data_IF_794058519584
#
_entry.id   IF_794058519584
#
_cell.length_a   1.000
_cell.length_b   1.000
_cell.length_c   1.000
_cell.angle_alpha   90.00
_cell.angle_beta   90.00
_cell.angle_gamma   90.00
#
_symmetry.space_group_name_H-M   'P 1'
#
loop_
_entity.id
_entity.type
_entity.pdbx_description
1 polymer ?
#
# COMPACT_ATOMS: atom_id res chain seq x y z
N UNK A 1 6.28 15.07 8.86
CA UNK A 1 5.37 15.30 7.85
C UNK A 1 4.28 16.06 8.86
N UNK A 2 4.13 17.38 8.11
CA UNK A 2 2.86 17.88 8.80
C UNK A 2 1.38 17.33 8.13
N UNK A 3 0.65 17.63 9.26
CA UNK A 3 -1.35 17.24 8.47
C UNK A 3 -1.38 19.03 7.96
N UNK A 4 -2.28 19.48 6.86
CA UNK A 4 -2.61 20.29 6.26
C UNK A 4 -3.82 20.38 6.31
N UNK A 5 -4.41 21.47 7.26
CA UNK A 5 -6.02 21.74 7.22
C UNK A 5 -6.53 21.32 5.83
N UNK A 6 -8.06 21.22 6.12
CA UNK A 6 -8.58 20.96 4.64
C UNK A 6 -8.25 20.32 3.14
N UNK A 7 -6.98 19.23 3.62
CA UNK A 7 -6.39 18.57 3.22
C UNK A 7 -7.29 17.32 3.05
N UNK A 8 -7.27 15.94 2.54
CA UNK A 8 -8.15 14.68 2.62
C UNK A 8 -6.65 13.95 2.14
N UNK A 9 -6.58 12.64 3.20
CA UNK A 9 -5.65 11.97 3.50
C UNK A 9 -6.50 10.37 3.51
N UNK A 10 -5.89 9.37 2.22
CA UNK A 10 -6.22 7.90 2.61
C UNK A 10 -5.08 7.48 3.38
N UNK A 11 -5.48 6.66 4.57
CA UNK A 11 -4.92 5.55 5.50
C UNK A 11 -4.71 4.28 4.94
N UNK A 12 -3.68 3.89 4.66
CA UNK A 12 -3.81 2.20 4.61
C UNK A 12 -3.07 1.54 5.57
N UNK A 13 -3.56 0.86 6.43
CA UNK A 13 -2.78 -0.45 7.23
C UNK A 13 -3.31 -1.89 6.73
N UNK A 14 -1.91 -1.87 6.85
CA UNK A 14 -1.46 -3.71 5.50
C UNK A 14 -1.05 -4.84 6.53
N UNK A 15 -1.49 -5.72 6.54
CA UNK A 15 -0.29 -6.48 7.21
C UNK A 15 -0.47 -8.43 5.68
N UNK A 16 0.48 -8.64 5.92
CA UNK A 16 1.16 -9.72 5.62
C UNK A 16 1.80 -10.84 5.78
N UNK A 17 1.49 -12.43 5.86
CA UNK A 17 2.62 -12.93 6.14
C UNK A 17 4.03 -12.98 5.22
N UNK A 18 5.41 -12.84 6.12
CA UNK A 18 6.24 -12.84 5.10
C UNK A 18 6.85 -14.43 5.41
N UNK A 19 7.11 -15.40 6.52
CA UNK A 19 7.04 -16.35 6.22
C UNK A 19 6.33 -17.45 7.43
N UNK A 20 6.98 -18.44 8.06
CA UNK A 20 6.46 -19.47 8.59
C UNK A 20 6.09 -18.81 10.34
N UNK A 21 7.09 -17.57 10.69
CA UNK A 21 7.26 -17.36 11.71
C UNK A 21 7.20 -15.56 11.93
N UNK A 22 6.96 -14.81 10.85
CA UNK A 22 6.97 -13.71 10.48
C UNK A 22 5.86 -12.85 10.20
N UNK A 23 4.87 -11.70 10.62
CA UNK A 23 3.73 -11.16 9.81
C UNK A 23 4.26 -9.91 10.08
N UNK A 24 4.15 -8.90 8.57
CA UNK A 24 4.27 -7.81 8.07
C UNK A 24 3.26 -6.80 8.31
N UNK A 25 3.77 -5.38 9.03
CA UNK A 25 2.44 -4.18 8.88
C UNK A 25 2.75 -3.25 8.30
N UNK A 26 2.54 -2.55 7.48
CA UNK A 26 2.76 -1.62 6.29
C UNK A 26 2.11 -0.15 6.59
N UNK A 27 1.97 0.81 6.52
CA UNK A 27 1.31 1.83 6.39
C UNK A 27 1.74 3.11 5.35
N UNK A 28 0.91 2.90 4.65
CA UNK A 28 0.75 3.87 3.74
C UNK A 28 -0.54 5.23 3.77
N UNK A 29 0.15 6.20 2.79
CA UNK A 29 -0.95 7.18 3.23
C UNK A 29 -0.74 7.99 1.28
N UNK A 30 -2.06 8.32 1.08
CA UNK A 30 -2.44 8.77 -0.19
C UNK A 30 -2.81 10.03 0.45
N UNK A 31 -2.08 11.41 -0.08
CA UNK A 31 -2.22 13.07 -0.34
C UNK A 31 -2.97 13.00 -1.30
N UNK A 32 -4.46 13.62 -1.05
CA UNK A 32 -5.69 13.67 -2.46
C UNK A 32 -4.96 14.74 -2.55
N UNK A 33 -4.33 15.61 -2.26
CA UNK A 33 -4.49 17.26 -2.96
C UNK A 33 -2.58 17.23 -3.75
N UNK A 34 -2.06 16.43 -3.47
CA UNK A 34 -0.87 16.49 -3.56
C UNK A 34 -1.11 15.14 -5.15
N UNK A 35 -1.92 14.49 -4.88
CA UNK A 35 -2.15 12.94 -5.61
C UNK A 35 -1.02 12.46 -5.40
N UNK A 36 -0.35 11.53 -3.97
CA UNK A 36 1.03 11.47 -4.23
C UNK A 36 0.67 9.86 -2.66
N UNK A 37 1.06 8.96 -3.33
CA UNK A 37 1.25 8.05 -1.84
C UNK A 37 2.56 8.15 -1.82
N UNK A 38 2.81 7.81 -0.47
CA UNK A 38 3.64 7.72 0.80
C UNK A 38 3.88 6.52 1.47
N UNK A 39 4.52 5.45 1.47
CA UNK A 39 5.01 4.58 2.36
C UNK A 39 5.67 5.20 3.49
N UNK A 40 5.30 4.90 4.36
CA UNK A 40 5.79 5.40 6.14
C UNK A 40 6.79 4.52 6.79
N UNK A 41 6.24 3.08 7.10
CA UNK A 41 6.75 2.04 7.61
C UNK A 41 6.58 1.24 7.62
N UNK A 42 7.14 -0.19 7.68
CA UNK A 42 6.57 -1.35 7.75
C UNK A 42 7.29 -2.13 9.31
N UNK A 43 6.65 -2.74 9.66
CA UNK A 43 7.35 -3.05 11.08
C UNK A 43 7.41 -4.59 10.86
N UNK A 44 8.11 -5.25 11.32
CA UNK A 44 7.91 -6.81 11.83
C UNK A 44 7.51 -7.53 12.90
N UNK A 45 6.26 -8.04 12.43
CA UNK A 45 5.65 -8.83 14.30
C UNK A 45 6.30 -10.35 14.41
N UNK A 46 7.30 -10.91 15.09
CA UNK A 46 8.00 -12.19 15.07
C UNK A 46 6.57 -13.35 15.54
N UNK A 47 5.32 -13.41 14.99
CA UNK A 47 4.52 -13.79 14.92
C UNK A 47 4.01 -14.86 13.51
N UNK A 48 3.60 -15.24 13.29
CA UNK A 48 2.99 -15.99 12.03
C UNK A 48 1.48 -15.88 11.78
N UNK A 49 1.10 -15.22 10.76
CA UNK A 49 -0.33 -14.91 10.18
C UNK A 49 -0.99 -13.79 11.75
N UNK A 50 -0.10 -13.07 12.26
CA UNK A 50 -0.64 -12.33 13.04
C UNK A 50 -1.28 -11.03 12.60
N UNK A 51 -2.19 -11.68 11.46
CA UNK A 51 -3.03 -10.43 10.43
C UNK A 51 -3.86 -9.51 11.40
N UNK A 52 -3.71 -8.56 10.45
CA UNK A 52 -5.16 -7.20 11.04
C UNK A 52 -6.44 -7.87 11.06
N UNK A 53 -7.15 -7.80 12.35
CA UNK A 53 -8.53 -8.23 12.77
C UNK A 53 -8.95 -7.13 13.24
N UNK A 54 -10.31 -7.34 13.53
CA UNK A 54 -11.56 -6.60 14.30
C UNK A 54 -12.36 -5.44 13.26
N UNK A 55 -12.53 -4.36 14.59
CA UNK A 55 -13.04 -3.35 13.57
C UNK A 55 -12.48 -2.42 13.18
N UNK A 56 -13.13 -1.46 12.41
CA UNK A 56 -12.44 -0.35 11.61
C UNK A 56 -12.56 0.97 12.38
N UNK A 57 -11.92 1.68 12.52
CA UNK A 57 -12.29 3.14 13.56
C UNK A 57 -11.34 3.86 13.31
N UNK A 58 -11.80 4.92 13.46
CA UNK A 58 -10.43 6.50 13.53
C UNK A 58 -11.50 7.33 15.00
N UNK A 59 -10.14 7.95 15.28
CA UNK A 59 -10.69 8.73 16.69
C UNK A 59 -9.86 10.13 16.45
N UNK A 60 -10.97 11.09 17.27
CA UNK A 60 -10.37 12.12 17.35
C UNK A 60 -9.63 12.98 18.98
N UNK A 61 -8.72 12.76 19.33
CA UNK A 61 -7.74 13.05 20.43
C UNK A 61 -7.32 14.84 20.33
N UNK A 62 -7.19 15.08 21.56
CA UNK A 62 -6.44 16.01 22.43
C UNK A 62 -5.49 15.69 23.30
N UNK A 63 -3.86 15.92 22.70
CA UNK A 63 -3.06 15.23 23.81
C UNK A 63 -2.76 16.87 24.64
N UNK A 64 -2.85 18.25 24.13
CA UNK A 64 -2.75 19.32 24.87
C UNK A 64 -3.56 19.53 26.13
N UNK A 65 -2.96 19.89 27.19
CA UNK A 65 -4.24 20.43 28.08
C UNK A 65 -5.25 21.86 27.88
N UNK A 66 -5.18 22.08 26.83
CA UNK A 66 -5.90 23.10 26.24
C UNK A 66 -7.40 22.55 25.64
N UNK A 67 -8.16 22.24 26.75
CA UNK A 67 -9.67 22.39 26.16
C UNK A 67 -10.40 23.12 25.88
N UNK A 68 -10.07 24.78 25.75
CA UNK A 68 -10.33 25.67 25.23
C UNK A 68 -10.74 26.02 23.51
N UNK A 69 -10.14 25.45 23.03
CA UNK A 69 -10.07 25.18 21.06
C UNK A 69 -10.71 24.10 20.53
N UNK A 70 -11.69 24.23 19.87
CA UNK A 70 -12.56 22.90 19.46
C UNK A 70 -11.19 22.41 18.66
N UNK A 71 -11.55 21.41 18.14
CA UNK A 71 -10.61 19.82 17.55
C UNK A 71 -11.76 19.63 16.47
N UNK A 72 -11.82 19.40 15.12
CA UNK A 72 -12.59 19.05 14.44
C UNK A 72 -11.85 18.06 13.59
N UNK A 73 -11.98 16.79 13.43
CA UNK A 73 -11.59 15.73 12.04
C UNK A 73 -12.85 14.80 11.58
N UNK A 74 -12.59 14.72 9.95
CA UNK A 74 -13.55 14.76 9.09
C UNK A 74 -12.94 12.94 8.80
N UNK A 75 -13.92 12.09 8.67
CA UNK A 75 -13.35 10.82 8.10
C UNK A 75 -14.73 9.76 7.42
N UNK A 76 -14.50 9.57 6.33
CA UNK A 76 -15.11 8.57 5.30
C UNK A 76 -14.37 7.62 5.10
N UNK A 77 -15.53 7.09 4.36
CA UNK A 77 -14.40 5.85 2.86
C UNK A 77 -13.93 4.71 3.85
N UNK A 78 -14.83 3.71 4.82
CA UNK A 78 -14.16 3.20 5.71
C UNK A 78 -14.11 1.52 5.05
N UNK A 79 -13.35 1.04 4.35
CA UNK A 79 -13.26 -0.03 3.87
C UNK A 79 -12.04 -1.53 4.52
N UNK A 80 -12.28 -2.30 4.62
CA UNK A 80 -11.17 -3.62 4.78
C UNK A 80 -11.23 -4.69 3.71
N UNK A 81 -10.34 -5.13 3.17
CA UNK A 81 -9.82 -5.93 2.44
C UNK A 81 -9.68 -7.69 3.08
N UNK A 82 -10.12 -8.32 2.84
CA UNK A 82 -10.28 -10.04 3.30
C UNK A 82 -8.99 -10.54 2.61
N UNK A 83 -8.49 -11.32 3.38
CA UNK A 83 -8.03 -12.37 2.44
C UNK A 83 -8.07 -12.95 1.25
N UNK A 84 -9.65 -13.34 1.35
CA UNK A 84 -9.91 -14.26 -0.19
C UNK A 84 -10.11 -12.74 -1.40
N UNK A 85 -9.82 -11.77 -1.14
CA UNK A 85 -9.99 -10.43 -2.14
C UNK A 85 -11.51 -10.00 -2.04
N UNK A 86 -12.14 -9.94 -0.77
CA UNK A 86 -13.58 -9.47 -0.86
C UNK A 86 -13.09 -8.25 -0.14
N UNK A 87 -13.90 -6.78 -0.50
CA UNK A 87 -13.80 -5.73 0.18
C UNK A 87 -15.24 -6.02 0.85
N UNK A 88 -14.88 -5.43 2.02
CA UNK A 88 -16.24 -5.26 3.21
C UNK A 88 -16.25 -3.76 3.83
N UNK A 89 -17.24 -2.76 3.75
CA UNK A 89 -17.56 -1.64 4.48
C UNK A 89 -18.67 -1.68 5.19
N UNK A 90 -18.37 -0.69 6.68
CA UNK A 90 -19.99 -1.21 7.18
C UNK A 90 -21.09 -0.39 6.57
N UNK A 91 -22.25 -0.18 6.86
CA UNK A 91 -23.87 0.27 6.90
C UNK A 91 -24.32 1.38 7.80
N UNK A 92 -23.78 1.33 8.67
CA UNK A 92 -23.50 2.02 9.87
C UNK A 92 -22.32 2.64 10.66
N UNK A 93 -22.19 3.85 10.89
CA UNK A 93 -21.12 4.46 12.05
C UNK A 93 -21.44 4.67 12.97
N UNK A 94 -21.11 4.27 14.00
CA UNK A 94 -20.86 4.41 15.81
C UNK A 94 -19.85 5.69 16.07
N UNK A 95 -20.60 6.90 16.48
CA UNK A 95 -19.05 7.81 17.12
C UNK A 95 -19.86 7.39 19.07
N UNK A 96 -18.97 7.83 19.86
CA UNK A 96 -18.93 7.58 21.26
C UNK A 96 -17.72 8.09 21.29
N UNK A 97 -17.60 8.74 22.96
CA UNK A 97 -16.77 9.53 23.26
C UNK A 97 -16.73 8.89 24.94
N UNK A 98 -15.48 8.89 25.64
CA UNK A 98 -15.52 8.38 27.02
C UNK A 98 -15.67 9.25 27.94
N UNK A 99 -15.33 10.58 28.06
CA UNK A 99 -15.72 11.83 28.38
C UNK A 99 -15.55 13.28 27.63
N UNK A 100 -16.36 14.41 27.88
CA UNK A 100 -15.80 15.86 28.23
C UNK A 100 -16.97 16.31 26.99
N UNK A 101 -16.31 17.51 26.39
CA UNK A 101 -17.34 18.19 25.70
C UNK A 101 -16.96 17.42 24.39
N UNK A 102 -17.93 16.92 23.08
CA UNK A 102 -17.57 16.37 21.83
C UNK A 102 -19.42 16.52 21.31
N UNK A 103 -19.23 16.22 19.75
CA UNK A 103 -20.43 15.76 19.20
C UNK A 103 -19.46 15.05 17.92
N UNK A 104 -20.68 14.71 16.86
CA UNK A 104 -20.69 14.10 15.90
C UNK A 104 -21.66 14.26 15.18
N UNK A 105 -21.72 14.77 13.81
CA UNK A 105 -22.24 14.73 12.74
C UNK A 105 -22.07 13.97 11.40
N UNK A 106 -23.04 13.39 10.92
CA UNK A 106 -22.87 12.96 9.28
C UNK A 106 -22.52 14.10 8.28
N UNK A 107 -21.59 13.78 7.56
CA UNK A 107 -20.83 14.58 6.43
C UNK A 107 -21.37 13.80 5.07
N UNK A 108 -21.79 14.11 3.95
CA UNK A 108 -22.47 13.38 3.06
C UNK A 108 -23.12 12.06 3.03
N UNK A 109 -22.64 11.38 2.32
CA UNK A 109 -23.19 9.62 2.19
C UNK A 109 -22.52 8.62 3.31
N UNK A 110 -21.57 8.90 3.37
CA UNK A 110 -19.99 8.09 3.73
C UNK A 110 -19.21 8.03 4.44
N UNK A 111 -19.61 9.56 5.19
CA UNK A 111 -18.60 9.89 6.58
C UNK A 111 -19.40 10.37 7.02
N UNK A 112 -18.66 10.93 8.91
CA UNK A 112 -18.56 11.81 9.89
C UNK A 112 -17.40 13.01 10.19
N UNK A 113 -18.29 13.96 10.32
CA UNK A 113 -16.93 15.20 11.61
C UNK A 113 -17.44 14.72 12.79
N UNK A 114 -16.73 14.67 13.68
CA UNK A 114 -16.05 14.68 15.05
C UNK A 114 -15.85 15.79 15.55
N UNK A 115 -16.15 16.50 16.21
CA UNK A 115 -15.74 17.82 17.27
C UNK A 115 -15.37 17.35 18.64
N UNK A 116 -14.30 17.97 19.24
CA UNK A 116 -14.00 17.50 20.77
C UNK A 116 -13.60 19.24 21.24
N UNK A 117 -13.61 19.05 22.44
CA UNK A 117 -13.12 20.27 23.59
C UNK A 117 -14.31 21.84 23.14
N UNK A 118 -13.62 22.90 23.74
CA UNK A 118 -14.57 23.81 23.29
C UNK A 118 -15.93 23.73 24.13
N UNK A 119 -17.09 24.66 24.08
CA UNK A 119 -18.25 24.17 24.87
C UNK A 119 -18.94 23.11 23.26
N UNK A 120 -18.99 21.96 23.47
CA UNK A 120 -19.32 21.19 22.71
C UNK A 120 -20.36 20.25 23.84
N UNK A 121 -21.34 20.20 23.52
CA UNK A 121 -22.41 18.76 24.32
C UNK A 121 -23.03 17.75 23.45
N UNK A 122 -22.89 16.96 23.36
CA UNK A 122 -23.67 16.04 22.33
C UNK A 122 -23.78 14.84 23.80
N UNK A 123 -24.65 14.10 23.00
CA UNK A 123 -24.99 12.60 23.73
C UNK A 123 -24.34 11.65 23.86
N UNK A 124 -24.24 10.43 24.55
CA UNK A 124 -22.78 9.68 24.45
C UNK A 124 -22.72 8.90 23.13
N UNK A 125 -23.60 8.23 22.60
CA UNK A 125 -23.49 7.78 21.19
C UNK A 125 -24.13 8.62 20.26
N UNK A 126 -23.85 8.46 19.11
CA UNK A 126 -24.71 8.78 17.97
C UNK A 126 -24.31 7.61 16.85
N UNK A 127 -25.25 7.40 15.95
CA UNK A 127 -25.00 6.06 15.02
C UNK A 127 -26.08 7.02 13.89
N UNK A 128 -25.01 6.36 12.81
CA UNK A 128 -25.14 7.27 11.22
C UNK A 128 -25.37 6.27 10.59
N UNK A 129 -26.41 6.06 9.70
CA UNK A 129 -26.29 5.12 9.02
C UNK A 129 -25.60 5.68 7.58
N UNK A 130 -24.67 4.98 6.43
CA UNK A 130 -23.82 5.44 5.88
C UNK A 130 -23.68 4.46 4.36
N UNK A 131 -23.77 4.93 3.13
CA UNK A 131 -23.20 4.65 2.16
C UNK A 131 -22.33 4.52 1.19
N UNK A 132 -21.83 3.28 0.95
CA UNK A 132 -20.56 3.35 0.67
C UNK A 132 -20.18 2.34 -0.83
N UNK A 133 -19.40 2.91 -1.76
CA UNK A 133 -19.20 1.74 -3.13
C UNK A 133 -19.25 0.90 -2.27
N UNK A 134 -19.03 -0.31 -3.61
CA UNK A 134 -18.62 -2.02 -3.33
C UNK A 134 -17.01 -2.08 -2.98
N UNK A 135 -16.19 -1.09 -3.52
CA UNK A 135 -15.11 -1.59 -3.85
C UNK A 135 -14.79 0.09 -3.80
N UNK A 136 -13.47 0.83 -2.68
CA UNK A 136 -12.68 1.57 -2.30
C UNK A 136 -12.12 2.64 -4.27
N UNK A 137 -12.76 4.12 -3.91
CA UNK A 137 -12.21 4.67 -5.23
C UNK A 137 -11.73 4.78 -5.91
N UNK A 138 -10.58 4.74 -4.73
CA UNK A 138 -9.40 5.34 -4.93
C UNK A 138 -8.24 4.01 -5.38
N UNK A 139 -8.55 2.82 -5.56
CA UNK A 139 -8.17 1.36 -6.27
C UNK A 139 -8.11 1.82 -7.72
N UNK A 140 -6.43 1.92 -8.25
CA UNK A 140 -6.37 1.75 -9.62
C UNK A 140 -5.20 0.31 -10.08
N UNK A 141 -5.15 0.20 -11.44
CA UNK A 141 -4.60 -0.68 -11.65
C UNK A 141 -2.98 -0.25 -11.42
N UNK A 142 -2.20 -0.79 -10.63
CA UNK A 142 -0.64 -0.19 -10.77
C UNK A 142 0.16 -0.31 -12.05
N UNK A 143 1.00 0.34 -11.90
CA UNK A 143 1.61 1.05 -13.45
C UNK A 143 3.32 0.87 -12.84
N UNK A 144 4.01 0.61 -13.40
CA UNK A 144 5.38 0.49 -13.30
C UNK A 144 6.28 1.39 -14.70
N UNK A 145 6.65 1.95 -14.06
CA UNK A 145 8.13 3.30 -14.85
C UNK A 145 9.28 2.77 -14.67
N UNK A 146 10.18 2.92 -16.02
CA UNK A 146 11.83 3.47 -15.69
C UNK A 146 12.01 1.93 -15.72
N UNK A 147 11.82 0.77 -16.25
CA UNK A 147 11.90 -0.43 -15.98
C UNK A 147 13.28 -0.42 -16.77
N UNK A 148 14.45 -0.96 -16.24
CA UNK A 148 15.79 -1.09 -17.02
C UNK A 148 16.38 -2.38 -16.51
N UNK A 149 17.73 -3.31 -17.25
CA UNK A 149 17.89 -4.12 -16.54
C UNK A 149 19.18 -4.15 -17.70
N UNK A 150 20.35 -4.81 -17.33
CA UNK A 150 21.63 -4.95 -17.81
C UNK A 150 22.57 -6.39 -17.00
N UNK A 151 23.50 -6.81 -17.83
CA UNK A 151 24.28 -8.36 -17.33
C UNK A 151 25.75 -7.79 -17.27
N UNK A 152 25.91 -7.64 -15.84
CA UNK A 152 27.19 -7.51 -15.94
C UNK A 152 27.81 -8.80 -15.95
N UNK A 153 28.98 -9.25 -17.08
CA UNK A 153 29.73 -10.38 -16.90
C UNK A 153 30.96 -10.89 -16.24
N UNK A 154 31.35 -9.64 -15.41
CA UNK A 154 32.83 -10.07 -14.75
C UNK A 154 31.83 -10.58 -13.72
N UNK A 155 30.82 -9.58 -13.14
CA UNK A 155 30.11 -10.19 -11.79
C UNK A 155 29.65 -11.37 -11.94
N UNK A 156 28.89 -11.86 -13.12
CA UNK A 156 27.88 -12.94 -13.50
C UNK A 156 26.77 -12.55 -12.91
N UNK A 157 26.29 -11.07 -12.70
CA UNK A 157 24.78 -10.86 -11.91
C UNK A 157 23.93 -10.01 -13.28
N UNK A 158 22.85 -10.31 -13.36
CA UNK A 158 21.45 -9.68 -13.69
C UNK A 158 21.32 -8.57 -12.64
N UNK A 159 21.35 -6.87 -12.91
CA UNK A 159 21.07 -6.20 -12.61
C UNK A 159 19.31 -5.66 -13.36
N UNK A 160 18.48 -5.07 -12.21
CA UNK A 160 17.03 -4.86 -12.67
C UNK A 160 16.44 -3.96 -11.76
N UNK A 161 16.36 -2.50 -12.49
CA UNK A 161 15.83 -1.65 -11.46
C UNK A 161 14.86 -0.92 -12.14
N UNK A 162 13.73 -0.55 -11.36
CA UNK A 162 12.49 0.15 -11.94
C UNK A 162 11.96 1.48 -10.79
N UNK A 163 10.83 1.68 -11.33
CA UNK A 163 9.97 3.02 -10.33
C UNK A 163 8.85 2.90 -10.64
N UNK A 164 8.25 3.29 -9.60
CA UNK A 164 6.63 3.21 -9.31
C UNK A 164 6.84 4.78 -9.29
N UNK A 165 5.42 5.38 -9.66
CA UNK A 165 5.19 7.35 -9.92
C UNK A 165 4.59 7.30 -8.32
N UNK A 166 4.90 8.25 -7.78
CA UNK A 166 3.95 8.73 -6.25
C UNK A 166 2.60 8.80 -6.31
N UNK A 167 1.85 8.72 -7.74
CA UNK A 167 0.44 9.26 -7.97
C UNK A 167 -0.39 8.06 -8.30
N UNK A 168 0.65 6.94 -8.84
CA UNK A 168 0.41 4.93 -8.97
C UNK A 168 0.12 4.45 -7.82
N UNK A 169 -0.49 3.21 -7.40
CA UNK A 169 -0.47 2.68 -6.82
C UNK A 169 0.35 1.55 -5.85
N UNK A 170 1.08 2.27 -4.54
CA UNK A 170 1.98 1.52 -4.54
C UNK A 170 2.58 0.18 -4.45
N UNK A 171 3.76 -0.40 -4.89
CA UNK A 171 3.88 -1.37 -4.93
C UNK A 171 3.97 -2.01 -2.96
N UNK A 172 3.46 -3.48 -3.24
CA UNK A 172 3.69 -4.44 -1.93
C UNK A 172 4.97 -5.55 -2.25
N UNK A 173 4.64 -5.48 -3.39
CA UNK A 173 5.37 -6.68 -3.86
C UNK A 173 6.09 -6.95 -5.76
N UNK A 174 7.29 -7.40 -5.89
CA UNK A 174 7.43 -7.90 -7.38
C UNK A 174 8.23 -8.82 -7.56
N UNK A 175 8.21 -9.24 -8.81
CA UNK A 175 8.53 -10.57 -9.38
C UNK A 175 9.22 -10.12 -10.78
N UNK A 176 10.25 -11.28 -10.77
CA UNK A 176 11.63 -10.97 -12.06
C UNK A 176 11.94 -12.07 -12.08
N UNK A 177 11.45 -12.35 -13.86
CA UNK A 177 11.70 -13.40 -14.07
C UNK A 177 12.75 -13.14 -15.40
N UNK A 178 14.14 -14.26 -15.46
CA UNK A 178 14.45 -14.42 -16.82
C UNK A 178 14.24 -15.18 -17.78
N UNK A 179 14.55 -15.24 -19.16
CA UNK A 179 14.70 -16.33 -19.95
C UNK A 179 14.95 -15.85 -21.37
N UNK A 180 15.29 -16.98 -22.58
CA UNK A 180 16.44 -16.94 -23.13
C UNK A 180 15.09 -17.03 -24.42
N UNK A 181 13.89 -16.28 -24.52
CA UNK A 181 13.32 -16.01 -25.43
C UNK A 181 12.41 -15.00 -25.19
N UNK A 182 12.58 -14.36 -26.35
CA UNK A 182 11.61 -12.68 -26.18
C UNK A 182 9.98 -12.96 -25.92
N UNK A 183 9.61 -14.10 -26.06
CA UNK A 183 8.17 -14.44 -25.52
C UNK A 183 7.70 -14.50 -24.15
N UNK A 184 9.03 -14.82 -23.43
CA UNK A 184 9.08 -14.80 -21.79
C UNK A 184 8.26 -16.12 -21.67
N UNK A 185 8.45 -16.85 -22.85
CA UNK A 185 7.47 -18.40 -22.36
C UNK A 185 8.11 -19.76 -22.05
N UNK A 186 7.28 -20.66 -21.46
CA UNK A 186 8.33 -21.84 -20.61
C UNK A 186 8.91 -21.37 -19.31
N UNK A 187 9.64 -22.47 -19.13
CA UNK A 187 10.39 -22.32 -17.59
C UNK A 187 11.62 -20.94 -17.86
N UNK A 188 11.41 -20.15 -16.52
CA UNK A 188 12.18 -18.86 -16.51
C UNK A 188 13.71 -19.59 -16.18
N UNK A 189 15.12 -18.92 -16.80
CA UNK A 189 15.98 -19.53 -15.97
C UNK A 189 16.40 -19.04 -14.68
N UNK A 190 15.92 -18.15 -14.63
CA UNK A 190 15.86 -17.70 -12.75
C UNK A 190 14.53 -16.79 -12.70
N UNK A 191 14.02 -16.89 -11.37
CA UNK A 191 13.40 -16.20 -10.54
C UNK A 191 13.40 -15.36 -9.47
N UNK A 192 13.39 -13.94 -9.86
CA UNK A 192 13.42 -13.74 -7.99
C UNK A 192 11.77 -13.18 -8.03
N UNK A 193 11.57 -12.74 -6.60
CA UNK A 193 10.31 -12.41 -6.39
C UNK A 193 10.58 -11.97 -4.51
N UNK A 194 9.56 -10.82 -4.41
CA UNK A 194 10.07 -10.37 -2.95
C UNK A 194 8.86 -9.75 -2.55
N UNK A 195 8.53 -9.60 -1.22
CA UNK A 195 7.72 -8.64 -0.71
C UNK A 195 8.16 -7.75 0.25
N UNK A 196 8.29 -6.27 -0.60
CA UNK A 196 9.23 -5.18 -0.02
C UNK A 196 8.68 -3.96 -0.57
N UNK A 197 7.99 -3.14 -0.31
CA UNK A 197 7.41 -1.88 -0.82
C UNK A 197 8.47 -0.92 -1.40
N UNK A 198 9.80 -0.70 -0.53
CA UNK A 198 10.82 -0.29 -0.91
C UNK A 198 11.41 -0.71 -1.76
N UNK A 199 12.15 -1.86 -2.27
CA UNK A 199 12.99 -2.13 -3.31
C UNK A 199 12.14 -2.20 -4.39
N UNK A 200 13.30 -1.53 -5.44
CA UNK A 200 13.25 -0.70 -6.54
C UNK A 200 14.52 -1.13 -7.68
N UNK A 201 15.31 -2.16 -7.02
CA UNK A 201 16.42 -2.68 -7.66
C UNK A 201 16.79 -4.16 -7.24
N UNK A 202 16.89 -4.80 -7.94
CA UNK A 202 17.39 -6.47 -8.08
C UNK A 202 18.84 -6.81 -7.91
N UNK A 203 19.61 -7.73 -8.02
CA UNK A 203 20.11 -8.62 -8.47
C UNK A 203 20.29 -9.72 -8.41
N UNK A 204 19.99 -10.49 -9.75
CA UNK A 204 19.67 -11.98 -10.32
C UNK A 204 21.23 -12.58 -10.04
N UNK A 205 21.65 -13.17 -9.29
CA UNK A 205 23.17 -13.72 -9.57
C UNK A 205 22.88 -15.06 -10.85
N UNK A 206 23.80 -15.07 -11.75
CA UNK A 206 23.67 -15.89 -12.81
C UNK A 206 24.87 -17.40 -13.18
N UNK A 207 25.67 -17.27 -12.02
CA UNK A 207 26.29 -17.85 -11.76
C UNK A 207 26.60 -19.34 -12.19
N UNK A 208 25.40 -19.86 -11.95
CA UNK A 208 24.83 -21.68 -12.14
C UNK A 208 24.19 -21.50 -13.40
N UNK A 209 23.86 -20.34 -14.37
CA UNK A 209 23.43 -20.13 -15.82
C UNK A 209 24.32 -20.45 -16.77
N UNK A 210 24.75 -20.67 -17.33
CA UNK A 210 25.51 -21.03 -18.78
C UNK A 210 24.81 -20.23 -19.77
N UNK A 211 25.00 -18.81 -19.34
CA UNK A 211 24.36 -17.54 -20.39
C UNK A 211 25.47 -18.03 -22.00
N UNK A 212 24.55 -18.34 -22.97
CA UNK A 212 25.16 -18.24 -24.23
C UNK A 212 24.93 -17.15 -24.84
N UNK A 213 25.88 -17.11 -26.34
CA UNK A 213 26.19 -15.96 -26.68
C UNK A 213 24.44 -15.95 -27.84
N UNK A 214 23.58 -15.19 -26.75
CA UNK A 214 22.18 -15.20 -27.41
C UNK A 214 21.79 -14.08 -26.83
N UNK A 215 20.34 -13.17 -26.51
CA UNK A 215 19.52 -12.93 -26.23
C UNK A 215 18.97 -13.12 -25.29
N UNK A 216 18.37 -12.07 -24.08
CA UNK A 216 17.86 -12.74 -22.73
C UNK A 216 17.33 -11.09 -22.78
N UNK A 217 16.00 -11.95 -22.11
CA UNK A 217 14.90 -11.16 -21.71
C UNK A 217 14.29 -11.26 -20.36
N UNK A 218 14.00 -10.11 -20.01
CA UNK A 218 13.25 -9.78 -18.83
C UNK A 218 11.63 -9.71 -18.72
N UNK A 219 11.61 -10.92 -17.79
CA UNK A 219 9.70 -10.48 -17.17
C UNK A 219 9.46 -9.94 -16.08
N UNK A 220 8.81 -8.92 -15.52
CA UNK A 220 8.94 -8.00 -14.52
C UNK A 220 7.37 -7.61 -14.29
N UNK A 221 6.88 -7.91 -12.80
CA UNK A 221 6.00 -7.23 -12.95
C UNK A 221 6.04 -6.64 -11.29
N UNK A 222 5.01 -6.01 -10.62
CA UNK A 222 4.56 -5.74 -9.70
C UNK A 222 3.36 -5.87 -8.78
N UNK A 223 3.28 -6.50 -8.06
CA UNK A 223 1.82 -6.54 -6.89
C UNK A 223 1.85 -5.08 -6.04
N UNK A 224 0.19 -4.57 -6.07
CA UNK A 224 -0.02 -3.19 -5.06
C UNK A 224 -0.13 -3.88 -3.96
N UNK A 225 -0.19 -3.01 -2.87
CA UNK A 225 -1.02 -2.98 -1.69
C UNK A 225 -2.10 -3.90 -1.49
N UNK A 226 -3.21 -3.57 -2.50
CA UNK A 226 -4.23 -4.45 -2.52
C UNK A 226 -4.76 -5.59 -3.40
N UNK A 227 -3.43 -6.29 -3.72
CA UNK A 227 -2.96 -7.42 -4.51
C UNK A 227 -3.59 -7.45 -5.93
N UNK A 228 -3.77 -6.18 -6.57
CA UNK A 228 -3.75 -6.20 -8.11
C UNK A 228 -2.08 -5.94 -8.68
N UNK A 229 -1.75 -7.29 -9.38
CA UNK A 229 -0.43 -7.06 -10.13
C UNK A 229 -0.63 -6.24 -11.54
N UNK A 230 0.16 -5.61 -12.07
CA UNK A 230 0.22 -4.71 -12.98
C UNK A 230 0.30 -5.80 -14.10
N UNK A 231 0.67 -5.04 -15.70
CA UNK A 231 0.82 -5.69 -16.70
C UNK A 231 2.32 -5.64 -17.14
N UNK A 232 2.29 -6.92 -17.08
CA UNK A 232 3.81 -7.44 -17.04
C UNK A 232 5.09 -6.93 -18.71
N UNK A 233 6.15 -6.41 -17.83
CA UNK A 233 6.89 -5.02 -18.66
C UNK A 233 8.03 -6.25 -19.40
N UNK A 234 7.93 -6.78 -20.14
CA UNK A 234 8.57 -7.55 -20.92
C UNK A 234 9.96 -6.48 -22.26
N UNK A 235 11.21 -6.79 -21.60
CA UNK A 235 12.46 -5.92 -22.17
C UNK A 235 13.72 -7.11 -22.36
N UNK A 236 14.48 -6.61 -23.17
CA UNK A 236 15.76 -7.28 -23.84
C UNK A 236 17.14 -6.70 -22.91
N UNK A 237 17.67 -7.90 -22.44
CA UNK A 237 18.96 -7.40 -21.77
C UNK A 237 20.02 -6.86 -22.43
N UNK A 238 20.85 -6.22 -22.03
CA UNK A 238 21.61 -5.49 -22.52
C UNK A 238 23.16 -5.99 -22.07
N UNK A 239 24.15 -6.45 -22.48
CA UNK A 239 24.99 -6.93 -21.87
C UNK A 239 26.20 -5.29 -21.39
N UNK A 240 26.54 -4.87 -20.49
CA UNK A 240 27.52 -4.01 -20.31
C UNK A 240 28.82 -4.25 -20.39
N UNK A 241 29.56 -3.82 -21.49
CA UNK A 241 30.65 -3.82 -21.97
C UNK A 241 31.46 -3.11 -21.07
N UNK A 242 32.52 -3.39 -20.13
CA UNK A 242 33.63 -2.51 -19.37
C UNK A 242 33.91 -0.80 -20.01
#
# INVERSE_FOLDING_TARGET
FGWTADHWYTNIVRSWTLNDSTTMVGYWLYDQTANAWKHYVTFEVPEAHALLHGDIGSFLENFADNAKSTRLGQYRNYYMLKENGQWIHPDTLIAKAGAGSWAAKKIGEDGVELSSCGIVIGPEKYSFAVKMPAIPPIIKQPAVHDVAGYYDKSKQIVHVDWSVAPEDMPQLAYAVSLYDNAQCTGKPLATIAGTDPDITMINIPVKKIELKIQNYYIAFTITDIFNQQSPSKIFELHELHP
#
